data_IF_570487980962
#
_entry.id   IF_570487980962
#
_cell.length_a   1.000
_cell.length_b   1.000
_cell.length_c   1.000
_cell.angle_alpha   90.00
_cell.angle_beta   90.00
_cell.angle_gamma   90.00
#
_symmetry.space_group_name_H-M   'P 1'
#
loop_
_entity.id
_entity.type
_entity.pdbx_description
1 polymer ?
#
# COMPACT_ATOMS: atom_id res chain seq x y z
N UNK A 1 7.09 -9.77 -2.34
CA UNK A 1 6.04 -9.20 -3.72
C UNK A 1 4.93 -8.01 -2.42
N UNK A 2 4.73 -6.72 -2.82
CA UNK A 2 4.15 -6.16 -1.98
C UNK A 2 3.08 -5.24 -2.39
N UNK A 3 2.02 -5.73 -1.78
CA UNK A 3 0.53 -5.85 -2.75
C UNK A 3 -0.28 -4.54 -1.60
N UNK A 4 -0.93 -3.66 -2.65
CA UNK A 4 -1.43 -2.99 -1.62
C UNK A 4 -3.18 -2.90 -2.00
N UNK A 5 -3.76 -2.78 -0.88
CA UNK A 5 -5.43 -3.46 -0.84
C UNK A 5 -6.35 -2.31 -1.33
N UNK A 6 -5.86 -1.54 -2.60
CA UNK A 6 -6.67 -1.09 -3.58
C UNK A 6 -7.38 -2.66 -4.53
N UNK A 7 -8.53 -2.63 -4.68
CA UNK A 7 -8.76 -3.57 -5.98
C UNK A 7 -9.17 -3.31 -6.71
N UNK A 8 -9.29 -3.78 -7.71
CA UNK A 8 -9.84 -3.48 -9.25
C UNK A 8 -10.81 -2.03 -9.54
N UNK A 9 -11.65 -1.23 -8.68
CA UNK A 9 -12.27 -0.30 -8.80
C UNK A 9 -11.65 0.67 -8.79
N UNK A 10 -10.01 1.42 -8.22
CA UNK A 10 -9.19 2.24 -8.03
C UNK A 10 -8.15 1.99 -9.47
N UNK A 11 -7.94 1.03 -9.76
CA UNK A 11 -7.04 0.98 -10.85
C UNK A 11 -6.31 -0.42 -11.45
N UNK A 12 -6.66 -0.18 -12.83
CA UNK A 12 -6.28 -1.19 -13.70
C UNK A 12 -5.45 -1.38 -14.32
N UNK A 13 -4.08 -2.11 -13.64
CA UNK A 13 -2.86 -2.36 -13.93
C UNK A 13 -2.37 -2.74 -15.29
N UNK A 14 -1.58 -2.09 -16.33
CA UNK A 14 -1.56 -2.82 -17.61
C UNK A 14 -0.99 -4.04 -17.68
N UNK A 15 -0.47 -5.00 -16.95
CA UNK A 15 0.19 -6.16 -16.37
C UNK A 15 -0.66 -6.79 -16.12
N UNK A 16 -2.09 -6.49 -15.50
CA UNK A 16 -3.48 -7.46 -15.36
C UNK A 16 -3.90 -7.79 -16.60
N UNK A 17 -4.25 -6.44 -17.76
CA UNK A 17 -4.47 -6.86 -18.81
C UNK A 17 -4.38 -7.34 -19.26
N UNK A 18 -2.80 -7.14 -19.66
CA UNK A 18 -1.43 -7.83 -20.36
C UNK A 18 -2.05 -9.65 -20.07
N UNK A 19 -1.89 -9.46 -18.88
CA UNK A 19 -1.95 -11.18 -17.90
C UNK A 19 -3.33 -11.89 -18.91
N UNK A 20 -4.10 -11.24 -18.94
CA UNK A 20 -6.27 -11.62 -19.52
C UNK A 20 -6.01 -11.86 -21.16
N UNK A 21 -5.15 -10.85 -21.82
CA UNK A 21 -5.06 -10.99 -23.20
C UNK A 21 -4.00 -12.34 -23.52
N UNK A 22 -3.43 -12.72 -22.89
CA UNK A 22 -2.61 -13.65 -23.08
C UNK A 22 -2.55 -15.13 -22.20
N UNK A 23 -3.47 -14.71 -21.45
CA UNK A 23 -4.34 -15.96 -21.01
C UNK A 23 -4.22 -17.55 -20.91
N UNK A 24 -4.84 -17.52 -22.51
CA UNK A 24 -4.48 -19.12 -22.54
C UNK A 24 -2.88 -19.56 -23.49
N UNK A 25 -2.02 -18.25 -24.06
CA UNK A 25 -0.52 -18.86 -24.01
C UNK A 25 -0.02 -18.99 -22.54
N UNK A 26 -0.18 -18.29 -21.18
CA UNK A 26 0.66 -18.28 -20.59
C UNK A 26 -0.03 -19.78 -19.64
N UNK A 27 -1.17 -20.35 -20.02
CA UNK A 27 -1.34 -21.58 -19.28
C UNK A 27 -0.73 -22.83 -20.08
N UNK A 28 -0.63 -22.43 -21.28
CA UNK A 28 0.28 -23.37 -21.89
C UNK A 28 1.46 -23.66 -21.48
N UNK A 29 2.37 -22.35 -21.48
CA UNK A 29 3.81 -22.36 -20.75
C UNK A 29 3.58 -22.65 -19.42
N UNK A 30 2.68 -22.87 -18.82
CA UNK A 30 2.93 -23.61 -17.35
C UNK A 30 2.74 -24.77 -17.52
N UNK A 31 2.16 -25.37 -18.29
CA UNK A 31 1.35 -26.79 -18.60
C UNK A 31 3.04 -27.26 -19.08
N UNK A 32 3.57 -26.78 -19.93
CA UNK A 32 4.52 -27.03 -20.18
C UNK A 32 5.48 -27.08 -18.99
N UNK A 33 6.16 -26.12 -17.97
CA UNK A 33 6.79 -26.17 -16.82
C UNK A 33 6.29 -26.97 -15.96
N UNK A 34 4.83 -27.39 -15.97
CA UNK A 34 4.65 -28.50 -14.73
C UNK A 34 5.27 -29.84 -15.11
N UNK A 35 4.66 -29.97 -16.66
CA UNK A 35 5.37 -31.30 -17.26
C UNK A 35 6.50 -31.34 -16.87
N UNK A 36 7.80 -30.75 -16.99
CA UNK A 36 9.31 -30.87 -17.28
C UNK A 36 9.43 -30.92 -15.81
N UNK A 37 8.79 -30.04 -14.97
CA UNK A 37 9.35 -30.51 -13.68
C UNK A 37 8.41 -31.40 -13.07
N UNK A 38 7.20 -32.25 -13.45
CA UNK A 38 7.35 -34.15 -12.76
C UNK A 38 8.00 -34.72 -13.65
N UNK A 39 8.75 -34.60 -15.02
CA UNK A 39 9.65 -35.09 -15.12
C UNK A 39 11.41 -35.19 -14.73
N UNK A 40 11.76 -34.14 -14.10
CA UNK A 40 12.83 -33.97 -13.41
C UNK A 40 12.22 -34.65 -12.10
N UNK A 41 11.03 -34.17 -11.23
CA UNK A 41 11.10 -34.96 -10.13
C UNK A 41 11.27 -36.28 -9.95
N UNK A 42 10.51 -37.50 -11.27
CA UNK A 42 10.76 -38.77 -11.94
C UNK A 42 12.04 -39.30 -11.72
N UNK A 43 13.04 -38.46 -12.35
CA UNK A 43 14.60 -38.88 -12.79
C UNK A 43 15.07 -38.32 -11.23
N UNK A 44 14.98 -37.54 -10.44
CA UNK A 44 15.26 -37.37 -9.07
C UNK A 44 15.41 -37.93 -8.38
N UNK A 45 14.18 -38.74 -8.24
CA UNK A 45 13.38 -39.95 -7.35
C UNK A 45 14.28 -41.76 -7.48
N UNK A 46 15.21 -42.01 -8.97
CA UNK A 46 15.87 -42.59 -9.13
C UNK A 46 17.17 -42.35 -8.89
N UNK A 47 18.12 -41.28 -8.38
CA UNK A 47 19.29 -40.96 -8.41
C UNK A 47 19.48 -41.32 -6.46
N UNK A 48 21.11 -41.43 -6.31
CA UNK A 48 21.38 -41.45 -5.19
C UNK A 48 21.02 -40.29 -3.88
N UNK A 49 21.33 -40.96 -3.04
CA UNK A 49 21.99 -39.68 -2.85
C UNK A 49 22.65 -38.34 -2.49
N UNK A 50 24.04 -38.97 -2.73
CA UNK A 50 24.96 -38.10 -3.40
C UNK A 50 24.54 -37.11 -4.78
N UNK A 51 23.89 -37.80 -5.93
CA UNK A 51 23.55 -36.87 -7.26
C UNK A 51 22.45 -36.19 -6.82
N UNK A 52 21.76 -36.79 -5.59
CA UNK A 52 20.31 -35.57 -5.46
C UNK A 52 20.65 -34.93 -5.08
N UNK A 53 22.17 -34.21 -4.17
CA UNK A 53 22.71 -33.39 -3.57
C UNK A 53 22.83 -32.49 -4.56
N UNK A 54 23.58 -33.15 -5.44
CA UNK A 54 24.66 -32.38 -6.41
C UNK A 54 23.25 -31.59 -7.49
N UNK A 55 21.91 -32.42 -7.68
CA UNK A 55 20.66 -31.81 -8.81
C UNK A 55 19.84 -31.11 -8.01
N UNK A 56 19.66 -30.94 -6.74
CA UNK A 56 18.42 -30.09 -5.84
C UNK A 56 18.67 -28.74 -6.37
N UNK A 57 19.70 -28.56 -7.10
CA UNK A 57 18.96 -26.71 -7.36
C UNK A 57 18.41 -26.54 -8.98
N UNK A 58 18.60 -27.50 -9.50
CA UNK A 58 17.97 -28.03 -10.75
C UNK A 58 16.52 -28.43 -10.81
N UNK A 59 16.21 -29.10 -9.37
CA UNK A 59 14.64 -29.03 -9.38
C UNK A 59 13.81 -28.21 -8.35
N UNK A 60 14.43 -27.41 -7.97
CA UNK A 60 14.55 -26.23 -7.48
C UNK A 60 14.02 -25.24 -8.04
N UNK A 61 14.87 -24.84 -8.96
CA UNK A 61 14.65 -23.85 -9.97
C UNK A 61 13.07 -24.03 -11.18
N UNK A 62 13.42 -25.95 -11.74
CA UNK A 62 11.88 -25.84 -12.22
C UNK A 62 10.66 -25.91 -11.66
N UNK A 63 10.52 -25.94 -10.29
CA UNK A 63 9.44 -25.63 -9.13
C UNK A 63 9.25 -24.45 -8.85
N UNK A 64 10.22 -23.44 -9.02
CA UNK A 64 10.15 -21.82 -9.01
C UNK A 64 9.80 -21.27 -10.58
N UNK A 65 9.77 -21.72 -11.60
CA UNK A 65 9.95 -21.17 -12.78
C UNK A 65 8.24 -21.70 -12.93
N UNK A 66 7.64 -22.89 -12.54
CA UNK A 66 6.36 -23.39 -12.40
C UNK A 66 5.56 -22.76 -11.41
N UNK A 67 6.24 -22.37 -10.35
CA UNK A 67 4.60 -21.55 -9.54
C UNK A 67 4.85 -20.43 -9.81
N UNK A 68 6.10 -19.32 -10.17
CA UNK A 68 5.93 -18.12 -10.60
C UNK A 68 4.96 -18.45 -11.71
N UNK A 69 4.98 -18.77 -13.00
CA UNK A 69 3.85 -18.86 -14.03
C UNK A 69 2.71 -19.40 -13.58
N UNK A 70 2.37 -19.90 -12.63
CA UNK A 70 0.77 -20.52 -12.07
C UNK A 70 0.19 -19.21 -11.11
N UNK A 71 1.24 -18.54 -10.58
CA UNK A 71 0.94 -17.52 -8.97
C UNK A 71 0.34 -16.37 -10.68
N UNK A 72 1.20 -15.82 -11.88
CA UNK A 72 0.94 -15.07 -12.85
C UNK A 72 -0.61 -14.97 -13.05
N UNK A 73 -0.81 -16.25 -13.09
CA UNK A 73 -2.17 -16.38 -13.68
C UNK A 73 -3.80 -16.63 -12.35
N UNK A 74 -2.64 -17.64 -11.72
CA UNK A 74 -3.92 -17.60 -10.44
C UNK A 74 -4.44 -16.56 -9.30
N UNK A 75 -3.13 -15.43 -9.50
CA UNK A 75 -3.85 -14.30 -8.67
C UNK A 75 -4.55 -13.32 -9.65
N UNK A 76 -4.92 -13.73 -10.74
CA UNK A 76 -6.00 -12.48 -11.44
C UNK A 76 -7.22 -13.68 -11.37
N UNK A 77 -7.12 -14.52 -11.77
CA UNK A 77 -8.52 -15.37 -12.66
C UNK A 77 -9.00 -16.28 -11.54
N UNK A 78 -7.96 -16.92 -10.74
CA UNK A 78 -7.91 -17.86 -9.70
C UNK A 78 -8.47 -19.09 -10.21
N UNK A 79 -9.51 -20.33 -9.93
CA UNK A 79 -9.24 -21.49 -10.46
C UNK A 79 -10.23 -21.36 -11.64
N UNK A 80 -10.28 -20.32 -12.58
CA UNK A 80 -10.77 -20.39 -14.18
C UNK A 80 -9.16 -20.84 -15.24
N UNK A 81 -8.13 -21.00 -14.21
CA UNK A 81 -7.20 -21.65 -15.05
C UNK A 81 -7.44 -22.75 -15.39
N UNK A 82 -8.08 -23.99 -15.05
CA UNK A 82 -8.37 -25.33 -15.30
C UNK A 82 -9.91 -25.29 -16.06
N UNK A 83 -10.42 -24.50 -16.47
CA UNK A 83 -11.39 -24.03 -17.32
C UNK A 83 -11.46 -24.69 -18.82
N UNK A 84 -12.16 -25.48 -19.20
CA UNK A 84 -11.73 -25.52 -20.57
C UNK A 84 -11.48 -24.49 -21.80
N UNK A 85 -13.05 -23.59 -21.33
CA UNK A 85 -13.07 -22.63 -22.80
C UNK A 85 -12.58 -21.03 -21.54
N UNK A 86 -11.74 -20.89 -21.90
CA UNK A 86 -11.20 -19.07 -21.50
C UNK A 86 -11.59 -17.83 -22.33
N UNK A 87 -12.23 -17.97 -23.62
CA UNK A 87 -12.52 -16.89 -24.21
C UNK A 87 -13.59 -15.92 -23.22
N UNK A 88 -14.55 -16.83 -22.88
CA UNK A 88 -16.34 -15.99 -21.79
C UNK A 88 -15.17 -15.63 -20.72
N UNK A 89 -14.27 -15.89 -19.72
CA UNK A 89 -13.52 -15.20 -18.86
C UNK A 89 -12.81 -14.36 -19.34
N UNK A 90 -11.86 -14.40 -20.39
CA UNK A 90 -10.71 -13.26 -20.98
C UNK A 90 -12.19 -11.99 -20.97
N UNK A 91 -12.75 -12.13 -21.86
CA UNK A 91 -14.17 -11.20 -22.24
C UNK A 91 -14.79 -10.34 -21.17
N UNK A 92 -14.87 -10.92 -20.09
CA UNK A 92 -15.57 -10.57 -18.79
C UNK A 92 -14.52 -9.90 -17.54
N UNK A 93 -13.28 -10.50 -17.74
CA UNK A 93 -12.19 -9.78 -16.75
C UNK A 93 -11.61 -8.45 -17.61
N UNK A 94 -12.06 -8.90 -19.60
CA UNK A 94 -11.36 -7.13 -19.91
C UNK A 94 -12.62 -6.29 -19.92
N UNK A 95 -13.67 -6.48 -19.82
CA UNK A 95 -14.88 -5.76 -19.88
C UNK A 95 -14.79 -5.16 -18.24
N UNK A 96 -14.68 -5.83 -17.01
CA UNK A 96 -14.61 -5.30 -15.90
C UNK A 96 -13.31 -4.34 -16.06
N UNK A 97 -11.85 -4.45 -16.11
CA UNK A 97 -10.66 -3.52 -16.35
C UNK A 97 -11.06 -2.52 -17.42
N UNK A 98 -11.90 -2.67 -18.45
CA UNK A 98 -12.30 -1.62 -19.26
C UNK A 98 -12.83 -0.65 -18.33
N UNK A 99 -14.06 -1.19 -17.67
CA UNK A 99 -15.10 -0.21 -16.72
C UNK A 99 -13.61 1.02 -16.01
N UNK A 100 -12.79 0.12 -14.66
CA UNK A 100 -12.04 0.55 -14.09
C UNK A 100 -11.49 1.44 -14.92
N UNK A 101 -10.59 1.42 -15.84
CA UNK A 101 -9.64 2.27 -16.68
C UNK A 101 -10.62 3.84 -17.52
N UNK A 102 -11.54 3.28 -17.29
CA UNK A 102 -12.82 4.68 -17.52
C UNK A 102 -12.68 5.22 -16.62
N UNK A 103 -12.97 4.43 -15.22
CA UNK A 103 -13.33 5.39 -13.65
C UNK A 103 -11.80 5.87 -13.64
N UNK A 104 -10.48 5.29 -13.38
CA UNK A 104 -9.60 6.00 -13.56
C UNK A 104 -9.22 6.92 -14.38
N UNK A 105 -9.30 7.47 -15.51
CA UNK A 105 -9.70 8.71 -16.48
C UNK A 105 -10.60 9.94 -15.96
N UNK A 106 -11.49 9.52 -15.48
CA UNK A 106 -12.27 10.20 -14.79
C UNK A 106 -11.89 10.85 -14.10
N UNK A 107 -11.59 10.07 -12.53
CA UNK A 107 -10.72 10.16 -11.26
C UNK A 107 -9.69 11.87 -11.68
N UNK A 108 -8.94 11.11 -12.47
CA UNK A 108 -7.91 12.11 -12.99
C UNK A 108 -8.13 13.71 -13.30
N UNK A 109 -9.16 13.55 -14.09
CA UNK A 109 -10.33 14.65 -14.65
C UNK A 109 -10.69 15.84 -13.52
N UNK A 110 -11.41 14.69 -12.62
CA UNK A 110 -12.26 14.99 -11.29
C UNK A 110 -11.07 16.30 -10.46
N UNK A 111 -9.94 15.86 -10.48
CA UNK A 111 -8.83 15.82 -9.64
C UNK A 111 -8.37 17.61 -10.23
N UNK A 112 -8.03 17.41 -11.59
CA UNK A 112 -7.71 18.60 -12.43
C UNK A 112 -9.32 19.79 -11.93
N UNK A 113 -10.15 19.39 -12.01
CA UNK A 113 -11.25 20.16 -12.54
C UNK A 113 -11.29 20.97 -10.60
N UNK A 114 -11.39 19.93 -9.59
CA UNK A 114 -11.32 20.10 -8.54
C UNK A 114 -10.00 21.39 -7.81
N UNK A 115 -8.98 21.13 -8.43
CA UNK A 115 -7.82 21.96 -7.97
C UNK A 115 -8.02 23.34 -8.53
N UNK A 116 -9.34 23.29 -9.79
CA UNK A 116 -9.40 24.57 -10.47
C UNK A 116 -10.22 25.42 -9.47
N UNK A 117 -11.20 24.29 -9.46
CA UNK A 117 -12.90 25.33 -8.10
C UNK A 117 -11.80 25.56 -7.01
N UNK A 118 -11.28 24.69 -6.23
CA UNK A 118 -10.51 24.87 -4.90
C UNK A 118 -9.55 26.18 -5.11
N UNK A 119 -8.92 26.67 -6.38
CA UNK A 119 -8.21 27.66 -6.35
C UNK A 119 -9.43 28.89 -6.38
N UNK A 120 -10.23 28.82 -7.05
CA UNK A 120 -10.81 29.71 -7.70
C UNK A 120 -12.00 30.17 -6.32
N UNK A 121 -12.64 29.21 -5.66
CA UNK A 121 -13.21 29.37 -4.10
C UNK A 121 -12.51 30.20 -3.48
N UNK A 122 -11.02 29.66 -2.97
CA UNK A 122 -10.28 30.48 -2.16
C UNK A 122 -9.85 31.85 -2.57
N UNK A 123 -9.80 32.28 -3.71
CA UNK A 123 -9.67 33.67 -4.56
C UNK A 123 -10.87 34.30 -4.46
N UNK A 124 -11.93 33.95 -4.26
CA UNK A 124 -13.37 34.33 -4.18
C UNK A 124 -13.87 34.87 -2.97
N UNK A 125 -12.95 33.83 -1.94
CA UNK A 125 -13.15 34.01 0.05
C UNK A 125 -12.48 35.39 0.12
N UNK A 126 -10.97 35.39 -0.49
CA UNK A 126 -10.57 36.35 -0.20
C UNK A 126 -10.69 37.88 -0.62
N UNK A 127 -11.17 38.04 -2.30
CA UNK A 127 -11.94 38.48 -2.65
C UNK A 127 -13.04 39.61 -1.61
N UNK A 128 -13.89 38.73 -1.35
CA UNK A 128 -14.95 39.07 -0.28
C UNK A 128 -14.37 39.79 0.56
N UNK A 129 -13.72 38.93 1.75
CA UNK A 129 -13.26 39.69 2.65
C UNK A 129 -12.59 41.16 2.70
N UNK A 130 -11.74 41.18 1.15
CA UNK A 130 -11.30 42.46 0.76
C UNK A 130 -11.81 43.71 1.06
N UNK A 131 -13.65 43.53 0.44
CA UNK A 131 -14.59 43.61 -0.06
C UNK A 131 -14.68 44.11 -1.52
N UNK A 132 -13.99 43.15 -2.49
CA UNK A 132 -13.83 43.08 -3.68
C UNK A 132 -15.22 42.26 -4.39
N UNK A 133 -15.72 42.74 -5.57
CA UNK A 133 -16.61 41.59 -6.56
C UNK A 133 -15.75 40.60 -7.02
N UNK A 134 -16.62 39.04 -6.35
CA UNK A 134 -15.98 37.82 -7.03
C UNK A 134 -16.60 37.05 -8.24
N UNK A 135 -16.35 36.40 -9.19
CA UNK A 135 -17.17 35.97 -9.94
C UNK A 135 -16.93 34.45 -9.29
N UNK A 136 -18.89 34.61 -9.07
CA UNK A 136 -19.02 33.08 -8.29
C UNK A 136 -19.90 32.62 -9.48
N UNK A 137 -19.67 32.99 -10.83
CA UNK A 137 -20.46 32.16 -11.86
C UNK A 137 -19.38 31.18 -12.37
N UNK A 138 -18.06 31.31 -12.40
CA UNK A 138 -17.30 30.45 -12.83
C UNK A 138 -16.95 29.09 -12.19
N UNK A 139 -17.41 29.51 -10.37
CA UNK A 139 -17.48 28.39 -9.66
C UNK A 139 -18.21 27.40 -9.67
N UNK A 140 -19.50 28.33 -9.74
CA UNK A 140 -20.97 27.09 -9.85
C UNK A 140 -20.24 26.57 -11.29
N UNK A 141 -20.18 26.75 -12.46
CA UNK A 141 -19.76 25.90 -13.75
C UNK A 141 -18.84 24.77 -13.21
N UNK A 142 -17.61 25.11 -12.62
CA UNK A 142 -16.14 23.97 -11.99
C UNK A 142 -17.53 22.72 -10.76
N UNK A 143 -18.33 23.28 -9.98
CA UNK A 143 -18.64 22.71 -9.39
C UNK A 143 -20.24 21.71 -10.02
N UNK A 144 -20.86 22.62 -11.38
CA UNK A 144 -21.05 21.37 -12.11
C UNK A 144 -20.65 20.42 -12.85
N UNK A 145 -19.65 20.93 -13.25
CA UNK A 145 -18.63 19.92 -13.89
C UNK A 145 -18.39 18.49 -12.92
N UNK A 146 -17.93 18.96 -11.59
CA UNK A 146 -17.43 18.08 -10.64
C UNK A 146 -18.89 17.04 -10.57
N UNK A 147 -19.82 17.46 -10.18
CA UNK A 147 -20.96 16.78 -9.82
C UNK A 147 -21.74 15.90 -11.18
N UNK A 148 -21.02 15.95 -12.47
CA UNK A 148 -21.55 15.84 -13.49
C UNK A 148 -20.48 14.91 -14.20
N UNK A 149 -19.01 14.76 -13.33
CA UNK A 149 -18.22 13.36 -13.09
C UNK A 149 -18.28 12.34 -12.33
N UNK A 150 -18.93 13.08 -10.74
CA UNK A 150 -19.21 12.31 -10.18
C UNK A 150 -20.73 11.18 -10.19
N UNK A 151 -21.49 11.82 -11.09
CA UNK A 151 -22.33 10.74 -11.81
C UNK A 151 -22.07 10.08 -12.65
N UNK A 152 -20.64 10.13 -13.37
CA UNK A 152 -20.41 9.17 -14.37
C UNK A 152 -19.56 7.99 -13.65
N UNK A 153 -18.94 8.33 -12.70
CA UNK A 153 -18.22 7.83 -11.88
C UNK A 153 -19.23 6.73 -11.23
N UNK A 154 -19.99 6.74 -10.16
CA UNK A 154 -21.09 6.29 -10.06
C UNK A 154 -21.73 5.36 -10.81
N UNK A 155 -22.35 5.67 -11.84
CA UNK A 155 -22.74 4.57 -12.65
C UNK A 155 -22.01 3.67 -13.39
N UNK A 156 -20.57 3.83 -13.62
CA UNK A 156 -19.66 3.42 -13.95
C UNK A 156 -19.14 2.20 -12.86
N UNK A 157 -19.14 2.78 -11.31
CA UNK A 157 -19.25 1.92 -10.24
C UNK A 157 -20.03 0.88 -10.44
N UNK A 158 -21.20 0.78 -10.43
CA UNK A 158 -22.22 0.53 -10.24
C UNK A 158 -22.40 -0.51 -11.88
N UNK A 159 -22.15 -0.48 -12.86
CA UNK A 159 -21.72 -1.50 -13.60
C UNK A 159 -20.65 -2.18 -13.52
N UNK A 160 -19.63 -1.72 -12.68
CA UNK A 160 -18.58 -2.53 -12.07
C UNK A 160 -18.76 -4.11 -11.28
N UNK A 161 -19.63 -3.19 -10.35
CA UNK A 161 -20.39 -4.51 -9.80
C UNK A 161 -21.86 -5.28 -10.16
N UNK A 162 -22.31 -5.18 -11.42
CA UNK A 162 -22.85 -5.99 -11.99
C UNK A 162 -22.13 -6.95 -12.51
N UNK A 163 -21.16 -6.66 -13.33
CA UNK A 163 -19.57 -7.35 -13.97
C UNK A 163 -19.27 -8.34 -12.88
N UNK A 164 -18.87 -8.00 -11.75
CA UNK A 164 -18.29 -8.69 -10.49
C UNK A 164 -19.29 -10.00 -10.13
N UNK A 165 -20.72 -9.67 -10.47
CA UNK A 165 -21.93 -10.42 -10.04
C UNK A 165 -21.30 -11.75 -10.84
N UNK A 166 -21.72 -11.15 -12.50
CA UNK A 166 -21.76 -11.84 -13.67
C UNK A 166 -20.43 -13.04 -13.20
N UNK A 167 -19.10 -12.36 -13.01
CA UNK A 167 -18.41 -13.57 -12.38
C UNK A 167 -18.15 -14.24 -11.46
N UNK A 168 -19.02 -13.58 -10.56
CA UNK A 168 -19.32 -14.84 -9.21
C UNK A 168 -20.29 -15.67 -9.78
N UNK A 169 -21.45 -15.54 -11.07
CA UNK A 169 -22.32 -16.63 -11.14
C UNK A 169 -21.38 -17.49 -12.31
N UNK A 170 -20.21 -16.76 -13.10
CA UNK A 170 -19.52 -18.05 -13.74
C UNK A 170 -18.70 -18.92 -13.15
N UNK A 171 -18.54 -18.15 -11.46
CA UNK A 171 -17.59 -19.55 -10.57
C UNK A 171 -18.59 -20.53 -10.29
N UNK A 172 -20.00 -20.01 -10.05
CA UNK A 172 -20.47 -21.21 -9.37
C UNK A 172 -20.89 -22.08 -9.65
N UNK A 173 -21.02 -22.99 -10.85
CA UNK A 173 -20.74 -24.46 -11.55
C UNK A 173 -19.63 -25.24 -11.32
N UNK A 174 -18.22 -23.84 -11.00
CA UNK A 174 -16.91 -25.07 -10.90
C UNK A 174 -16.69 -25.28 -8.78
N UNK A 175 -17.77 -24.26 -8.67
CA UNK A 175 -17.68 -24.53 -6.60
C UNK A 175 -17.04 -25.79 -6.26
N UNK A 176 -17.77 -27.13 -6.46
CA UNK A 176 -17.47 -28.52 -6.27
C UNK A 176 -16.52 -28.99 -7.11
N UNK A 177 -15.81 -28.66 -7.70
CA UNK A 177 -14.13 -29.37 -7.99
C UNK A 177 -13.19 -28.91 -7.07
N UNK A 178 -12.41 -30.03 -6.94
CA UNK A 178 -11.52 -29.87 -6.17
C UNK A 178 -9.94 -29.21 -6.78
N UNK A 179 -10.07 -29.03 -7.75
CA UNK A 179 -8.83 -28.44 -8.69
C UNK A 179 -9.23 -27.03 -8.97
N UNK A 180 -10.53 -26.59 -9.01
CA UNK A 180 -10.83 -25.27 -9.14
C UNK A 180 -10.69 -24.88 -7.81
N UNK A 181 -11.11 -25.60 -6.80
CA UNK A 181 -10.93 -24.55 -5.39
C UNK A 181 -9.63 -24.49 -4.94
N UNK A 182 -8.03 -25.39 -5.41
CA UNK A 182 -6.76 -25.43 -5.32
C UNK A 182 -6.61 -23.82 -5.78
N UNK A 183 -6.60 -23.62 -7.10
CA UNK A 183 -6.19 -22.43 -7.56
C UNK A 183 -7.19 -21.13 -7.40
N UNK A 184 -8.35 -21.58 -6.94
CA UNK A 184 -9.44 -20.10 -6.58
C UNK A 184 -8.48 -19.59 -4.70
N UNK A 185 -8.30 -20.36 -4.16
CA UNK A 185 -7.78 -20.23 -3.10
C UNK A 185 -5.93 -18.89 -3.35
N UNK A 186 -6.29 -19.08 -4.23
CA UNK A 186 -4.61 -18.34 -4.97
C UNK A 186 -4.87 -17.21 -5.29
N UNK A 187 -6.32 -17.02 -5.51
CA UNK A 187 -6.63 -15.70 -6.17
C UNK A 187 -6.19 -14.12 -4.94
N UNK A 188 -6.15 -13.35 -5.60
CA UNK A 188 -6.01 -11.96 -4.59
C UNK A 188 -6.48 -10.92 -6.15
N UNK A 189 -7.37 -10.23 -4.71
CA UNK A 189 -7.80 -8.88 -5.11
C UNK A 189 -6.74 -7.67 -5.45
N UNK A 190 -5.56 -7.96 -4.71
CA UNK A 190 -4.87 -6.85 -4.61
C UNK A 190 -4.15 -6.66 -5.63
N UNK A 191 -3.38 -5.27 -5.82
CA UNK A 191 -2.71 -5.02 -6.40
C UNK A 191 -0.70 -5.19 -6.41
N UNK A 192 -0.01 -5.81 -7.39
CA UNK A 192 1.61 -5.97 -7.31
C UNK A 192 1.95 -5.21 -7.41
N UNK A 193 2.60 -4.48 -6.52
CA UNK A 193 3.23 -2.72 -6.40
C UNK A 193 4.48 -3.62 -7.41
N UNK A 194 5.14 -4.40 -7.41
CA UNK A 194 6.00 -5.01 -8.39
C UNK A 194 6.75 -4.52 -9.75
N UNK A 195 5.21 -5.22 -9.77
CA UNK A 195 4.75 -5.10 -11.47
C UNK A 195 4.44 -3.43 -12.03
N UNK A 196 3.82 -3.01 -11.39
CA UNK A 196 3.35 -1.19 -11.81
C UNK A 196 4.36 -0.64 -12.59
N UNK A 197 3.78 -0.16 -14.10
CA UNK A 197 4.39 0.86 -14.31
C UNK A 197 4.56 1.81 -13.75
N UNK A 198 5.74 3.28 -13.84
CA UNK A 198 6.15 4.30 -13.23
C UNK A 198 5.15 5.08 -13.31
N UNK A 199 4.00 5.30 -14.33
CA UNK A 199 2.81 6.18 -14.25
C UNK A 199 1.64 6.23 -13.29
N UNK A 200 1.42 4.79 -12.84
CA UNK A 200 0.78 3.67 -11.85
C UNK A 200 1.16 3.78 -11.04
N UNK A 201 2.82 3.50 -10.65
CA UNK A 201 3.30 3.47 -9.31
C UNK A 201 2.69 5.04 -8.85
N UNK A 202 3.22 6.46 -9.85
CA UNK A 202 3.03 7.56 -9.33
C UNK A 202 1.86 7.78 -9.14
N UNK A 203 0.48 7.77 -9.67
CA UNK A 203 -0.53 7.62 -8.83
C UNK A 203 -0.82 7.37 -7.76
N UNK A 204 -0.25 5.84 -7.23
CA UNK A 204 -0.22 5.16 -6.02
C UNK A 204 0.58 5.80 -4.91
N UNK A 205 2.02 6.66 -5.33
CA UNK A 205 2.63 7.50 -4.49
C UNK A 205 1.35 8.41 -3.63
N UNK A 206 0.79 8.81 -4.51
CA UNK A 206 -0.22 10.19 -3.87
C UNK A 206 -0.64 9.45 -2.64
N UNK A 207 -1.32 8.43 -2.92
CA UNK A 207 -2.69 7.66 -1.54
C UNK A 207 -1.38 6.98 -0.60
N UNK A 208 0.00 6.37 -0.80
CA UNK A 208 0.59 5.95 -0.11
C UNK A 208 2.30 6.51 -0.04
N UNK A 209 2.19 6.87 1.64
CA UNK A 209 3.62 7.55 1.65
C UNK A 209 4.39 6.72 3.24
N UNK A 210 6.11 7.10 2.89
CA UNK A 210 6.42 6.31 3.38
C UNK A 210 7.13 7.72 4.53
N UNK A 211 7.22 7.02 6.01
CA UNK A 211 8.25 8.37 6.93
C UNK A 211 9.16 7.31 7.43
N UNK A 212 10.66 8.14 6.98
CA UNK A 212 11.62 7.02 7.17
C UNK A 212 12.30 7.18 8.34
N UNK A 213 13.20 6.14 8.78
CA UNK A 213 13.98 6.13 9.72
C UNK A 213 14.74 7.16 10.22
N UNK A 214 15.57 8.00 9.59
CA UNK A 214 16.40 8.88 9.25
C UNK A 214 16.12 10.03 9.03
N UNK A 215 15.59 11.32 10.29
CA UNK A 215 15.30 12.18 9.78
C UNK A 215 16.06 13.29 9.35
N UNK A 216 17.45 12.96 9.19
CA UNK A 216 18.66 13.60 8.81
C UNK A 216 18.77 13.51 7.40
N UNK A 217 18.90 12.30 6.62
CA UNK A 217 18.67 12.12 5.14
C UNK A 217 17.78 12.16 3.99
N UNK A 218 16.61 12.34 5.36
CA UNK A 218 15.12 12.11 4.67
C UNK A 218 14.99 13.66 4.06
N UNK A 219 15.72 14.56 4.27
CA UNK A 219 15.26 15.85 4.49
C UNK A 219 16.33 16.43 3.56
N UNK A 220 15.55 17.36 2.53
CA UNK A 220 16.78 18.39 1.71
C UNK A 220 17.31 19.36 2.54
N UNK A 221 18.70 19.27 2.82
CA UNK A 221 19.05 20.34 3.54
C UNK A 221 19.44 21.74 2.77
N UNK A 222 18.86 21.87 2.08
CA UNK A 222 18.98 23.50 0.75
C UNK A 222 17.44 24.00 0.51
N UNK A 223 16.48 23.02 0.87
CA UNK A 223 15.37 23.57 1.06
C UNK A 223 14.82 23.87 2.41
N UNK A 224 13.59 25.00 2.63
CA UNK A 224 13.12 25.15 3.47
C UNK A 224 11.66 24.35 4.16
N UNK A 225 11.40 24.31 5.23
CA UNK A 225 10.22 23.26 5.60
C UNK A 225 9.08 23.66 4.88
N UNK A 226 8.01 25.04 4.41
CA UNK A 226 7.63 24.89 3.49
C UNK A 226 8.08 24.27 2.11
N UNK A 227 8.76 24.41 1.46
CA UNK A 227 9.86 23.84 0.49
C UNK A 227 9.11 22.23 0.67
N UNK A 228 9.97 21.57 1.48
CA UNK A 228 9.73 20.21 2.41
C UNK A 228 8.49 19.77 1.98
N UNK A 229 7.60 20.66 2.86
CA UNK A 229 6.02 20.17 3.02
C UNK A 229 5.36 20.17 1.58
N UNK A 230 5.83 21.40 0.81
CA UNK A 230 4.88 21.72 -0.54
C UNK A 230 5.19 20.98 -2.03
N UNK A 231 6.24 20.45 -1.32
CA UNK A 231 7.09 19.30 -2.51
C UNK A 231 6.08 18.08 -3.04
N UNK A 232 5.65 17.58 -2.39
CA UNK A 232 4.50 16.49 -2.78
C UNK A 232 3.15 16.76 -3.27
N UNK A 233 2.84 18.01 -2.54
CA UNK A 233 1.72 18.86 -3.51
C UNK A 233 1.68 18.93 -4.78
N UNK A 234 2.39 19.86 -4.78
CA UNK A 234 2.75 19.66 -6.63
C UNK A 234 3.19 19.00 -7.54
N UNK A 235 3.79 18.13 -6.94
CA UNK A 235 4.60 16.75 -7.90
C UNK A 235 3.08 16.13 -8.13
N UNK A 236 1.95 15.87 -7.20
CA UNK A 236 0.99 14.86 -7.53
C UNK A 236 -0.16 16.01 -7.98
N UNK A 237 0.28 17.39 -7.99
CA UNK A 237 -0.55 18.23 -8.95
C UNK A 237 -1.92 18.88 -8.37
N UNK A 238 -1.87 18.38 -6.74
CA UNK A 238 -2.76 18.87 -6.13
C UNK A 238 -2.91 20.55 -5.79
N UNK A 239 -1.63 21.36 -6.07
CA UNK A 239 -1.77 22.89 -6.14
C UNK A 239 -1.54 23.38 -7.65
N UNK A 240 -1.72 23.82 -8.08
CA UNK A 240 -1.23 25.17 -9.30
C UNK A 240 0.07 25.44 -8.91
N UNK A 241 1.19 25.62 -9.55
CA UNK A 241 2.32 26.70 -9.79
C UNK A 241 1.82 28.24 -9.86
N UNK A 242 2.43 28.62 -8.44
CA UNK A 242 1.65 29.97 -7.62
C UNK A 242 0.38 30.05 -6.99
N UNK A 243 0.29 28.73 -6.41
CA UNK A 243 -1.36 28.76 -5.98
C UNK A 243 -1.36 29.60 -4.57
N UNK A 244 -1.83 30.50 -4.24
CA UNK A 244 -1.83 31.22 -3.23
C UNK A 244 -2.02 30.66 -1.63
N UNK A 245 -3.09 28.96 -1.88
CA UNK A 245 -3.49 28.41 -1.38
C UNK A 245 -2.68 27.20 -0.62
N UNK A 246 -1.44 27.24 -1.24
CA UNK A 246 -0.16 26.41 -1.34
C UNK A 246 0.12 26.81 0.22
N UNK A 247 0.13 28.35 0.62
CA UNK A 247 0.86 28.58 2.08
C UNK A 247 -0.18 28.12 3.33
N UNK A 248 -1.27 28.58 2.72
CA UNK A 248 -2.29 27.82 4.21
C UNK A 248 -2.54 26.19 4.37
N UNK A 249 -2.34 25.47 2.78
CA UNK A 249 -2.41 24.66 3.15
C UNK A 249 -0.89 23.77 3.96
N UNK A 250 -0.27 24.39 4.00
CA UNK A 250 1.38 23.73 4.19
C UNK A 250 1.40 24.38 5.83
N UNK A 251 0.96 25.47 6.13
CA UNK A 251 0.75 25.53 7.61
C UNK A 251 -0.69 24.95 8.41
N UNK A 252 -1.33 24.68 7.69
CA UNK A 252 -2.55 23.43 8.33
C UNK A 252 -1.90 21.97 8.45
N UNK A 253 -1.24 21.62 7.56
CA UNK A 253 -0.50 20.69 8.03
C UNK A 253 0.90 20.40 8.88
N UNK A 254 1.10 21.86 9.10
CA UNK A 254 2.30 22.04 10.23
C UNK A 254 1.56 22.08 11.95
N UNK A 255 0.49 22.65 11.35
CA UNK A 255 -0.37 22.95 12.84
C UNK A 255 -0.70 21.50 13.47
N UNK A 256 -1.32 20.41 12.54
CA UNK A 256 -1.47 18.93 12.82
C UNK A 256 -0.34 18.30 13.45
N UNK A 257 1.17 18.82 12.75
CA UNK A 257 2.33 17.83 13.17
C UNK A 257 2.70 18.56 14.67
N UNK A 258 2.40 19.62 14.91
CA UNK A 258 2.74 20.32 16.21
C UNK A 258 4.00 21.47 15.58
N UNK A 259 4.06 22.07 14.78
CA UNK A 259 4.94 22.68 14.12
C UNK A 259 4.59 24.23 14.07
N UNK A 260 5.39 25.11 14.43
CA UNK A 260 4.49 26.59 14.95
C UNK A 260 4.58 27.26 13.35
N UNK A 261 4.27 27.93 13.11
CA UNK A 261 3.75 29.18 11.77
C UNK A 261 5.21 29.41 11.26
N UNK A 262 6.12 30.05 12.09
CA UNK A 262 7.27 30.80 12.07
C UNK A 262 8.30 29.78 11.89
N UNK A 263 8.42 28.72 11.82
CA UNK A 263 9.32 27.56 11.15
C UNK A 263 9.15 27.16 9.15
N UNK A 264 8.19 27.89 8.66
CA UNK A 264 8.43 27.82 7.83
C UNK A 264 9.15 27.93 6.50
N UNK A 265 9.63 29.22 7.00
CA UNK A 265 11.17 29.78 6.26
C UNK A 265 12.43 28.93 6.73
N UNK A 266 12.53 28.53 8.14
CA UNK A 266 13.41 27.90 8.19
C UNK A 266 14.23 26.22 7.61
N UNK A 267 15.65 26.12 8.02
CA UNK A 267 16.34 25.05 7.24
C UNK A 267 16.25 24.12 8.18
N UNK A 268 16.30 22.33 7.38
CA UNK A 268 16.39 21.25 8.42
C UNK A 268 17.85 21.37 9.48
N UNK A 269 18.82 22.16 9.16
CA UNK A 269 19.50 21.76 10.03
C UNK A 269 19.67 23.05 10.92
N UNK A 270 18.33 23.46 11.73
CA UNK A 270 18.07 24.44 12.34
C UNK A 270 17.30 24.28 13.59
N UNK A 271 17.18 22.48 13.18
CA UNK A 271 15.85 21.78 14.26
C UNK A 271 16.54 20.62 14.95
N UNK A 272 16.03 20.11 16.11
CA UNK A 272 16.73 19.17 16.76
C UNK A 272 15.51 17.80 15.89
N UNK A 273 16.31 16.42 16.73
CA UNK A 273 15.89 14.99 15.66
C UNK A 273 14.46 15.07 15.84
N UNK A 274 13.60 15.53 16.79
CA UNK A 274 12.30 15.00 17.21
C UNK A 274 11.19 16.54 16.29
N UNK A 275 12.02 17.25 16.50
CA UNK A 275 11.45 18.42 14.79
C UNK A 275 11.37 18.08 13.30
N UNK A 276 12.62 17.72 13.55
CA UNK A 276 12.65 17.30 11.96
C UNK A 276 11.78 15.88 11.74
N UNK A 277 11.72 15.25 12.88
CA UNK A 277 10.86 13.51 12.46
C UNK A 277 9.13 14.35 12.24
N UNK A 278 9.18 15.47 12.68
CA UNK A 278 8.24 16.28 12.63
C UNK A 278 7.59 16.65 11.52
N UNK A 279 8.73 17.10 10.91
CA UNK A 279 9.33 17.70 9.45
C UNK A 279 8.32 16.76 8.34
N UNK A 280 9.23 15.65 8.45
CA UNK A 280 8.85 14.59 7.90
C UNK A 280 7.75 13.86 7.72
N UNK A 281 6.60 13.74 9.15
CA UNK A 281 5.67 13.18 9.10
C UNK A 281 4.70 14.45 8.38
N UNK A 282 5.02 15.86 8.69
CA UNK A 282 4.34 16.71 8.18
C UNK A 282 4.11 16.71 6.37
N UNK A 283 5.39 16.15 5.97
CA UNK A 283 5.69 16.05 4.14
C UNK A 283 4.74 14.84 3.79
N UNK A 284 5.25 14.03 4.63
CA UNK A 284 4.22 12.63 4.09
C UNK A 284 2.56 13.00 4.24
N UNK A 285 2.24 13.35 5.10
CA UNK A 285 0.58 13.90 5.39
C UNK A 285 0.03 14.92 4.73
N UNK A 286 1.12 16.02 3.61
CA UNK A 286 0.84 17.04 2.54
C UNK A 286 -0.10 16.43 1.55
N UNK A 287 0.18 15.01 1.06
CA UNK A 287 -0.35 14.50 -0.23
C UNK A 287 -1.81 14.20 0.28
N UNK A 288 -2.34 13.87 1.39
CA UNK A 288 -3.47 13.45 2.33
C UNK A 288 -3.50 12.13 1.92
N UNK A 289 -2.45 11.24 2.17
CA UNK A 289 -2.27 9.74 1.75
C UNK A 289 -3.92 8.66 3.02
N UNK A 290 -3.41 7.39 2.15
CA UNK A 290 -4.66 6.65 3.12
C UNK A 290 -3.75 6.00 3.79
N UNK A 291 -2.37 5.46 3.24
CA UNK A 291 -1.69 4.64 3.71
C UNK A 291 -0.39 5.31 3.83
N UNK A 292 0.04 5.11 5.30
CA UNK A 292 1.50 5.65 5.73
C UNK A 292 2.11 3.84 5.89
N UNK A 293 3.23 4.16 5.39
CA UNK A 293 4.56 2.77 6.07
C UNK A 293 5.77 3.51 7.13
N UNK A 294 5.28 3.61 8.13
CA UNK A 294 6.66 4.03 9.07
C UNK A 294 7.65 3.19 9.30
N UNK A 295 8.56 3.32 8.52
CA UNK A 295 10.04 2.43 8.96
C UNK A 295 10.70 3.07 9.83
N UNK A 296 10.90 2.30 11.06
CA UNK A 296 11.77 2.78 12.30
C UNK A 296 11.42 4.26 12.75
N UNK A 297 10.02 4.68 12.08
CA UNK A 297 10.06 6.43 12.45
C UNK A 297 10.50 6.96 14.21
N UNK A 298 10.83 6.04 15.04
CA UNK A 298 10.98 6.78 15.98
C UNK A 298 12.37 6.01 16.68
N UNK A 299 12.63 5.69 16.01
CA UNK A 299 14.23 4.22 16.66
C UNK A 299 15.43 5.41 17.01
N UNK A 300 15.62 6.52 15.98
CA UNK A 300 16.46 7.49 16.11
C UNK A 300 16.50 8.67 17.63
N UNK A 301 15.16 8.50 18.18
CA UNK A 301 14.77 9.47 18.99
C UNK A 301 15.15 9.31 20.69
N UNK A 302 14.67 9.99 21.37
CA UNK A 302 14.50 9.51 23.15
C UNK A 302 13.41 9.55 23.50
N UNK A 303 13.80 8.64 24.53
CA UNK A 303 12.44 7.82 24.75
C UNK A 303 11.10 8.82 25.11
N UNK A 304 11.49 10.44 25.58
CA UNK A 304 10.66 11.08 25.76
C UNK A 304 9.44 11.66 24.18
N UNK A 305 11.05 11.72 23.92
CA UNK A 305 10.29 12.57 22.48
C UNK A 305 9.96 11.48 21.30
N UNK A 306 10.10 9.97 21.52
CA UNK A 306 9.39 9.00 20.97
C UNK A 306 8.12 8.83 21.04
N UNK A 307 7.91 9.12 22.84
CA UNK A 307 6.04 8.74 23.35
C UNK A 307 5.70 9.77 22.26
N UNK A 308 6.30 11.53 22.53
CA UNK A 308 5.34 12.39 21.79
C UNK A 308 4.81 11.90 20.28
N UNK A 309 5.84 11.01 19.74
CA UNK A 309 5.72 11.21 18.12
C UNK A 309 4.36 10.08 17.85
N UNK A 310 4.95 9.28 18.78
CA UNK A 310 4.03 8.13 18.64
C UNK A 310 2.30 8.50 19.19
N UNK A 311 1.98 9.48 20.02
CA UNK A 311 1.26 9.50 20.40
C UNK A 311 0.42 10.72 18.79
N UNK A 312 1.33 11.49 18.38
CA UNK A 312 1.28 12.43 17.28
C UNK A 312 0.58 11.27 15.89
N UNK A 313 1.18 10.43 15.79
CA UNK A 313 0.65 9.22 14.62
C UNK A 313 -0.62 8.99 15.07
N UNK A 314 -0.77 8.35 16.57
CA UNK A 314 -2.00 7.96 16.70
C UNK A 314 -3.06 8.55 16.69
N UNK A 315 -3.12 10.15 17.15
CA UNK A 315 -3.66 11.47 16.77
C UNK A 315 -4.42 11.52 15.19
N UNK A 316 -3.24 11.27 14.67
CA UNK A 316 -3.03 11.74 13.47
C UNK A 316 -4.28 10.14 12.81
N UNK A 317 -3.86 9.20 12.92
CA UNK A 317 -4.35 7.70 12.54
C UNK A 317 -6.20 8.17 12.62
N UNK A 318 -6.40 8.41 13.76
CA UNK A 318 -7.78 8.84 14.45
C UNK A 318 -8.26 9.91 13.53
N UNK A 319 -8.19 11.16 13.61
CA UNK A 319 -8.90 12.36 12.85
C UNK A 319 -8.74 12.12 11.27
N UNK A 320 -7.34 12.02 10.44
CA UNK A 320 -7.83 11.64 9.00
C UNK A 320 -7.89 10.61 8.58
N UNK A 321 -8.26 9.15 9.44
CA UNK A 321 -8.59 7.82 8.65
C UNK A 321 -7.60 7.17 8.51
N UNK A 322 -6.27 7.14 8.84
CA UNK A 322 -4.98 5.96 8.32
C UNK A 322 -5.13 5.05 8.25
N UNK A 323 -4.17 4.76 7.62
CA UNK A 323 -4.01 3.28 7.59
C UNK A 323 -2.40 3.30 8.19
N UNK A 324 -1.64 3.00 8.79
CA UNK A 324 -0.17 2.50 9.23
C UNK A 324 0.19 1.29 8.64
N UNK A 325 1.42 0.98 8.05
CA UNK A 325 1.98 -0.48 8.42
C UNK A 325 3.41 0.28 9.26
N UNK A 326 3.46 -0.20 10.36
CA UNK A 326 4.50 0.14 11.46
C UNK A 326 5.64 -0.62 11.26
N UNK A 327 6.49 -0.66 11.32
CA UNK A 327 7.68 -1.31 10.96
C UNK A 327 8.28 -0.76 12.26
N UNK A 328 9.21 -1.81 13.24
CA UNK A 328 9.76 -1.61 14.68
C UNK A 328 10.19 -2.93 14.90
N UNK A 329 11.36 -3.22 15.92
CA UNK A 329 12.08 -3.74 16.92
C UNK A 329 11.42 -3.30 18.22
N UNK A 330 10.74 -2.45 18.65
CA UNK A 330 10.23 -1.86 19.96
C UNK A 330 9.05 -2.52 20.17
N UNK A 331 8.96 -3.33 21.23
CA UNK A 331 7.64 -4.19 21.30
C UNK A 331 6.77 -3.49 21.91
N UNK A 332 7.00 -2.48 22.70
CA UNK A 332 6.18 -1.36 23.66
C UNK A 332 5.54 -0.61 22.74
N UNK A 333 6.20 -0.25 21.65
CA UNK A 333 4.82 1.13 20.86
C UNK A 333 5.04 0.10 19.72
N UNK A 334 4.59 -1.13 19.59
CA UNK A 334 3.88 -2.45 18.91
C UNK A 334 2.74 -2.41 19.60
N UNK A 335 2.72 -2.99 20.63
CA UNK A 335 1.63 -2.87 21.58
C UNK A 335 0.63 -1.70 21.55
N UNK A 336 0.97 -0.58 21.91
CA UNK A 336 0.40 0.41 21.83
C UNK A 336 -0.62 1.27 20.84
N UNK A 337 0.15 1.02 19.55
CA UNK A 337 -0.13 1.30 18.24
C UNK A 337 -0.88 0.43 17.28
N UNK A 338 -0.56 -0.76 17.26
CA UNK A 338 -0.97 -2.07 16.48
C UNK A 338 -2.00 -2.52 16.54
N UNK A 339 -3.29 -2.68 15.78
CA UNK A 339 -4.30 -3.96 15.88
C UNK A 339 -3.55 -5.05 14.86
N UNK A 340 -2.90 -5.25 14.48
CA UNK A 340 -2.60 -6.54 14.40
C UNK A 340 -0.99 -7.11 14.01
N UNK A 341 -0.56 -7.86 14.72
CA UNK A 341 1.22 -7.91 14.46
C UNK A 341 1.72 -9.04 13.75
N UNK A 342 2.73 -8.33 12.63
CA UNK A 342 3.39 -9.76 11.88
C UNK A 342 5.02 -10.00 12.57
N UNK A 343 5.37 -11.07 12.98
CA UNK A 343 6.74 -11.63 13.38
C UNK A 343 7.13 -11.40 12.12
N UNK A 344 8.72 -11.24 12.22
CA UNK A 344 9.35 -11.55 11.36
C UNK A 344 10.62 -12.22 11.63
N UNK A 345 11.18 -13.62 11.17
CA UNK A 345 12.65 -14.05 11.37
C UNK A 345 13.23 -14.47 10.13
N UNK A 346 14.80 -13.90 10.14
CA UNK A 346 15.30 -14.25 8.78
C UNK A 346 14.68 -14.26 7.45
N UNK A 347 13.80 -12.58 7.49
CA UNK A 347 13.34 -12.29 6.00
C UNK A 347 11.67 -12.87 6.17
N UNK A 348 11.36 -14.21 6.86
CA UNK A 348 10.00 -14.91 6.86
C UNK A 348 9.46 -14.20 7.88
N UNK A 349 7.98 -13.89 7.32
CA UNK A 349 7.02 -14.04 8.22
C UNK A 349 6.53 -15.48 8.68
N UNK A 350 7.17 -14.95 10.56
CA UNK A 350 7.33 -16.55 11.48
C UNK A 350 5.40 -16.53 11.96
N UNK A 351 4.54 -15.67 12.04
CA UNK A 351 3.68 -15.12 12.71
C UNK A 351 2.99 -14.47 12.32
N UNK A 352 1.33 -14.13 12.33
CA UNK A 352 0.75 -13.05 12.19
C UNK A 352 -0.77 -13.01 12.84
N UNK A 353 -1.13 -12.46 13.67
CA UNK A 353 -2.55 -12.62 14.55
C UNK A 353 -2.94 -10.61 14.91
N UNK A 354 -3.40 -10.93 15.46
CA UNK A 354 -4.56 -9.45 16.23
C UNK A 354 -3.38 -9.10 17.68
N UNK A 355 -3.26 -8.24 17.63
CA UNK A 355 -2.35 -7.17 18.76
C UNK A 355 -2.14 -8.37 20.27
N UNK A 356 -3.57 -8.48 20.65
CA UNK A 356 -3.88 -8.85 21.96
C UNK A 356 -3.49 -10.32 22.02
N UNK A 357 -3.49 -11.28 20.94
CA UNK A 357 -3.37 -12.43 20.85
C UNK A 357 -1.91 -12.89 20.91
N UNK A 358 -1.01 -12.12 20.12
CA UNK A 358 -0.06 -12.36 19.94
C UNK A 358 1.19 -11.89 21.21
N UNK A 359 0.35 -11.36 22.11
CA UNK A 359 1.10 -11.11 23.30
C UNK A 359 0.69 -11.94 24.69
N UNK A 360 -0.56 -12.34 24.55
CA UNK A 360 -1.26 -13.24 25.36
C UNK A 360 -1.07 -14.81 24.56
N UNK A 361 -1.10 -15.54 23.53
CA UNK A 361 -0.52 -16.40 23.39
C UNK A 361 0.23 -16.78 22.14
N UNK A 362 1.49 -16.48 22.47
CA UNK A 362 2.27 -16.47 21.17
C UNK A 362 2.57 -17.97 21.05
N UNK A 363 2.64 -18.56 19.67
CA UNK A 363 2.74 -19.53 19.05
C UNK A 363 4.35 -19.93 18.70
N UNK A 364 4.91 -19.49 18.27
CA UNK A 364 5.87 -19.73 17.27
C UNK A 364 7.48 -19.29 18.72
N UNK A 365 7.95 -19.94 18.67
CA UNK A 365 8.97 -19.59 19.71
C UNK A 365 9.91 -19.05 19.70
N UNK A 366 10.04 -18.15 18.76
CA UNK A 366 10.69 -16.43 18.61
C UNK A 366 10.10 -15.89 18.99
N UNK A 367 8.43 -15.71 18.82
CA UNK A 367 7.44 -14.91 19.57
C UNK A 367 7.90 -14.78 20.96
N UNK A 368 7.55 -15.91 21.37
CA UNK A 368 7.80 -16.29 22.78
C UNK A 368 8.97 -15.69 23.49
N UNK A 369 10.16 -16.03 22.73
CA UNK A 369 11.68 -15.56 23.01
C UNK A 369 11.41 -13.76 23.35
N UNK A 370 10.99 -13.46 22.34
CA UNK A 370 11.03 -11.69 22.19
C UNK A 370 10.27 -11.12 23.05
N UNK A 371 8.90 -11.79 23.38
CA UNK A 371 8.39 -11.59 24.41
C UNK A 371 9.06 -11.58 26.05
N UNK A 372 9.40 -12.34 25.73
CA UNK A 372 10.30 -12.61 27.18
C UNK A 372 11.42 -12.05 27.13
N UNK A 373 12.02 -11.43 26.32
CA UNK A 373 12.96 -10.38 26.38
C UNK A 373 12.41 -8.80 26.60
N UNK A 374 11.25 -8.38 26.52
CA UNK A 374 10.91 -7.35 27.39
C UNK A 374 10.70 -7.31 29.09
N UNK A 375 12.09 -6.43 29.66
CA UNK A 375 12.14 -5.86 31.09
C UNK A 375 10.40 -5.76 31.57
N UNK A 376 10.04 -6.60 32.43
CA UNK A 376 8.57 -6.16 33.24
C UNK A 376 9.33 -5.79 34.52
N UNK A 377 8.47 -4.57 35.09
CA UNK A 377 9.13 -4.06 36.24
C UNK A 377 8.18 -4.63 37.27
N UNK A 378 7.49 -5.69 37.02
CA UNK A 378 6.73 -6.60 38.50
C UNK A 378 7.98 -7.70 38.72
N UNK A 379 8.91 -8.54 38.25
CA UNK A 379 9.67 -9.54 38.38
C UNK A 379 10.28 -9.20 39.35
N UNK A 380 10.48 -9.16 40.72
CA UNK A 380 11.87 -9.47 41.47
C UNK A 380 12.58 -10.67 41.35
N UNK A 381 11.92 -11.43 40.97
CA UNK A 381 12.55 -13.25 40.11
C UNK A 381 12.93 -12.79 38.83
N UNK A 382 14.46 -13.11 39.26
CA UNK A 382 15.51 -13.35 37.65
C UNK A 382 14.49 -14.71 37.29
N UNK A 383 13.78 -14.51 36.27
CA UNK A 383 13.55 -15.71 35.30
C UNK A 383 15.03 -16.05 34.25
N UNK A 384 16.11 -17.33 34.57
CA UNK A 384 17.15 -17.06 33.64
C UNK A 384 16.65 -16.48 31.54
N UNK A 385 17.07 -15.74 31.42
CA UNK A 385 17.15 -15.38 30.00
C UNK A 385 16.91 -16.86 29.01
N UNK A 386 15.75 -16.86 28.51
CA UNK A 386 15.84 -18.73 27.66
C UNK A 386 16.76 -18.04 26.14
N UNK A 387 17.46 -17.97 26.52
CA UNK A 387 18.15 -18.15 25.39
C UNK A 387 17.88 -19.33 23.81
N UNK A 388 17.62 -19.17 22.87
CA UNK A 388 17.70 -19.80 21.81
C UNK A 388 18.55 -20.43 21.53
N UNK A 389 18.79 -22.30 21.66
CA UNK A 389 19.80 -22.53 20.83
C UNK A 389 19.41 -22.70 19.31
N UNK A 390 19.97 -22.02 18.83
CA UNK A 390 20.56 -22.61 17.44
C UNK A 390 20.89 -21.32 16.31
N UNK A 391 22.09 -21.83 15.82
CA UNK A 391 22.78 -20.69 14.73
C UNK A 391 21.90 -20.44 13.41
#
# INVERSE_FOLDING_TARGET
>A
TMYYGRSLDDLAPQYMLDTIKELPKRREKWKELSSKRAQLEEQYAKLSEEERYAKHGELDQAQKLEEDALLDMAKIVGGFIVVDDLAPVMAIYEKAYGITKQIAGLDDKRLDVQVDRDSLAFNVKKAKEEGSSADDGKLKELEGKLKEIDSQVASLRSQLVQVRQEIDTMRAPYQGSADFQKYEALRDDGIDLARLKYAEMRKLRRDMQLIFQDPYSSLNPRMSVGQIISEGMQAHKMVKKNDERMQEMVLEVMEQCGLAPYFLHRFPHQFSGGQRQRIGIARSLATKPKFVVCDEAVSALDVSIQAQIINLLQDLKEKQNLTYLFITHDLSVVKYISDRIGVMYLGSMVELADSQEIFDNPVHPYTEALLNAIPTTESEEQEDLQILEGD
#
